data_IF_489836481834
#
_entry.id   IF_489836481834
#
_cell.length_a   1.000
_cell.length_b   1.000
_cell.length_c   1.000
_cell.angle_alpha   90.00
_cell.angle_beta   90.00
_cell.angle_gamma   90.00
#
_symmetry.space_group_name_H-M   'P 1'
#
loop_
_entity.id
_entity.type
_entity.pdbx_description
1 polymer ?
#
# COMPACT_ATOMS: atom_id res chain seq x y z
N UNK A 1 14.83 -18.62 -20.16
CA UNK A 1 13.59 -18.50 -20.16
C UNK A 1 13.40 -18.40 -19.07
N UNK A 2 12.26 -17.59 -18.27
CA UNK A 2 12.55 -17.87 -17.17
C UNK A 2 11.11 -18.57 -16.91
N UNK A 3 10.58 -19.00 -15.55
CA UNK A 3 8.82 -18.94 -15.56
C UNK A 3 8.38 -17.48 -15.08
N UNK A 4 8.92 -16.91 -14.52
CA UNK A 4 8.43 -15.19 -14.24
C UNK A 4 9.88 -14.36 -14.24
N UNK A 5 8.91 -13.27 -14.84
CA UNK A 5 9.92 -12.13 -15.06
C UNK A 5 8.65 -10.96 -14.22
N UNK A 6 9.55 -10.75 -13.40
CA UNK A 6 8.73 -9.52 -11.58
C UNK A 6 9.37 -8.40 -12.59
N UNK A 7 8.09 -7.35 -12.46
CA UNK A 7 8.81 -5.93 -12.95
C UNK A 7 8.86 -5.04 -11.47
N UNK A 8 9.67 -4.66 -10.56
CA UNK A 8 9.33 -4.04 -9.83
C UNK A 8 10.14 -4.97 -8.67
N UNK A 9 10.47 -4.60 -7.69
CA UNK A 9 10.89 -4.89 -6.09
C UNK A 9 10.22 -4.19 -5.36
N UNK A 10 9.25 -3.28 -5.37
CA UNK A 10 8.45 -3.15 -3.89
C UNK A 10 7.92 -4.07 -3.47
N UNK A 11 7.08 -4.14 -2.26
CA UNK A 11 6.74 -5.17 -1.30
C UNK A 11 6.07 -5.89 -1.95
N UNK A 12 5.05 -6.04 -2.56
CA UNK A 12 3.91 -6.84 -3.67
C UNK A 12 5.09 -7.80 -4.34
N UNK A 13 5.65 -7.45 -5.24
CA UNK A 13 6.52 -7.77 -5.99
C UNK A 13 8.03 -8.37 -5.29
N UNK A 14 8.51 -8.83 -4.41
CA UNK A 14 9.73 -8.82 -4.26
C UNK A 14 8.86 -10.70 -3.10
N UNK A 15 7.71 -9.94 -2.62
CA UNK A 15 7.21 -11.00 -1.79
C UNK A 15 6.13 -12.21 -3.03
N UNK A 16 6.07 -11.77 -3.95
CA UNK A 16 5.56 -12.87 -5.47
C UNK A 16 6.83 -13.74 -5.70
N UNK A 17 8.17 -12.64 -5.51
CA UNK A 17 9.36 -13.45 -6.48
C UNK A 17 9.80 -14.22 -5.43
N UNK A 18 9.83 -13.98 -3.94
CA UNK A 18 9.94 -15.09 -2.92
C UNK A 18 9.39 -16.33 -2.89
N UNK A 19 8.08 -16.06 -3.07
CA UNK A 19 7.09 -17.13 -2.76
C UNK A 19 6.94 -18.29 -3.85
N UNK A 20 7.51 -17.56 -4.97
CA UNK A 20 7.45 -18.18 -6.50
C UNK A 20 8.47 -19.06 -6.31
N UNK A 21 9.88 -18.29 -6.01
CA UNK A 21 11.03 -19.13 -5.77
C UNK A 21 11.55 -20.44 -5.20
N UNK A 22 10.47 -20.09 -3.80
CA UNK A 22 10.08 -21.26 -2.30
C UNK A 22 9.41 -22.57 -3.40
N UNK A 23 8.49 -22.24 -4.36
CA UNK A 23 7.91 -23.55 -4.64
C UNK A 23 8.28 -23.81 -6.14
N UNK A 24 9.59 -23.28 -6.16
CA UNK A 24 10.79 -24.01 -7.36
C UNK A 24 10.72 -23.36 -8.94
N UNK A 25 10.07 -21.80 -8.98
CA UNK A 25 10.09 -21.47 -10.61
C UNK A 25 11.66 -20.71 -10.43
N UNK A 26 11.73 -20.73 -11.62
CA UNK A 26 12.75 -19.56 -11.82
C UNK A 26 12.28 -18.94 -12.51
N UNK A 27 12.75 -17.45 -11.67
CA UNK A 27 11.93 -16.24 -11.25
C UNK A 27 13.24 -15.03 -11.22
N UNK A 28 12.80 -14.08 -11.95
CA UNK A 28 13.41 -12.75 -12.31
C UNK A 28 12.93 -11.43 -11.86
N UNK A 29 13.82 -10.51 -11.07
CA UNK A 29 13.13 -8.97 -10.61
C UNK A 29 13.60 -8.36 -11.41
N UNK A 30 13.14 -7.17 -12.25
CA UNK A 30 13.42 -6.35 -13.00
C UNK A 30 13.37 -5.05 -11.99
N UNK A 31 14.03 -3.94 -11.70
CA UNK A 31 13.92 -3.02 -10.29
C UNK A 31 14.77 -1.98 -11.14
N UNK A 32 13.97 -1.04 -11.22
CA UNK A 32 14.27 0.54 -12.14
C UNK A 32 15.74 1.10 -11.60
N UNK A 33 16.09 0.95 -9.73
CA UNK A 33 16.71 1.73 -9.03
C UNK A 33 17.98 0.60 -8.29
N UNK A 34 17.32 0.75 -6.91
CA UNK A 34 17.69 -0.13 -5.48
C UNK A 34 16.41 0.01 -4.86
N UNK A 35 16.09 -1.49 -4.27
CA UNK A 35 15.25 -1.29 -3.51
C UNK A 35 14.65 -0.46 -2.37
N UNK A 36 14.17 0.08 -2.08
CA UNK A 36 13.70 1.59 -1.37
C UNK A 36 13.24 2.56 -2.11
N UNK A 37 14.57 3.65 -1.99
CA UNK A 37 14.40 4.78 -2.73
C UNK A 37 14.34 5.34 -4.19
N UNK A 38 13.51 6.22 -5.01
CA UNK A 38 12.67 6.93 -3.73
C UNK A 38 11.22 6.18 -3.11
N UNK A 39 11.05 6.70 -1.92
CA UNK A 39 10.00 6.20 -1.60
C UNK A 39 8.82 7.46 -1.23
N UNK A 40 7.85 7.46 -1.67
CA UNK A 40 6.53 8.37 -1.50
C UNK A 40 5.59 7.26 -0.53
N UNK A 41 5.74 6.59 0.46
CA UNK A 41 5.02 6.84 1.31
C UNK A 41 5.13 6.10 3.06
N UNK A 42 3.87 6.12 3.73
CA UNK A 42 4.11 6.28 5.36
C UNK A 42 4.98 5.30 6.02
N UNK A 43 4.90 3.98 5.35
CA UNK A 43 5.25 2.89 6.10
C UNK A 43 4.27 2.88 7.72
N UNK A 44 3.22 3.25 7.90
CA UNK A 44 2.35 3.11 8.72
C UNK A 44 1.42 1.71 8.55
N UNK A 45 1.09 0.45 9.19
CA UNK A 45 1.09 -0.71 8.80
C UNK A 45 0.98 -1.07 9.62
N UNK A 46 -0.39 -2.38 9.45
CA UNK A 46 -0.90 -3.31 10.82
C UNK A 46 0.32 -4.12 11.20
N UNK A 47 -0.39 -4.40 12.11
CA UNK A 47 0.92 -5.75 12.68
C UNK A 47 0.87 -6.94 12.17
N UNK A 48 0.01 -7.17 10.72
CA UNK A 48 0.18 -8.37 10.45
C UNK A 48 1.67 -8.43 9.58
N UNK A 49 1.64 -6.89 9.17
CA UNK A 49 3.29 -7.13 8.45
C UNK A 49 4.32 -7.97 8.96
N UNK A 50 4.33 -8.15 10.19
CA UNK A 50 5.13 -8.99 11.00
C UNK A 50 5.26 -10.45 10.67
N UNK A 51 4.09 -11.10 10.06
CA UNK A 51 3.52 -12.04 9.94
C UNK A 51 4.85 -12.53 8.39
N UNK A 52 5.09 -11.58 7.76
CA UNK A 52 5.24 -12.19 6.19
C UNK A 52 7.48 -11.66 6.29
N UNK A 53 7.85 -11.12 7.90
CA UNK A 53 9.23 -11.10 8.02
C UNK A 53 9.53 -11.87 8.87
N UNK A 54 11.15 -12.46 8.99
CA UNK A 54 11.75 -13.06 9.99
C UNK A 54 11.55 -12.33 11.61
N UNK A 55 11.36 -13.74 12.64
CA UNK A 55 10.87 -12.79 13.90
C UNK A 55 11.71 -11.42 14.28
N UNK A 56 13.17 -11.58 13.88
CA UNK A 56 14.30 -10.33 14.21
C UNK A 56 14.10 -8.56 13.18
N UNK A 57 12.97 -9.40 12.30
CA UNK A 57 12.48 -7.75 11.76
C UNK A 57 12.18 -6.55 12.53
N UNK A 58 11.46 -7.20 13.37
CA UNK A 58 10.53 -6.13 14.07
C UNK A 58 11.65 -4.80 14.71
N UNK A 59 12.69 -5.27 15.20
CA UNK A 59 13.51 -4.60 15.89
C UNK A 59 14.48 -3.92 14.91
N UNK A 60 14.61 -4.40 14.24
CA UNK A 60 15.56 -3.93 13.20
C UNK A 60 14.55 -2.35 12.00
N UNK A 61 13.15 -2.88 12.07
CA UNK A 61 12.63 -1.88 11.46
C UNK A 61 11.15 -1.15 11.45
N UNK A 62 10.92 -1.67 12.87
CA UNK A 62 9.86 -0.78 13.92
C UNK A 62 10.46 0.55 14.49
N UNK A 63 10.32 2.03 14.14
CA UNK A 63 10.34 3.43 14.27
C UNK A 63 9.20 3.55 15.60
N UNK A 64 8.09 3.32 15.41
CA UNK A 64 6.96 3.24 16.37
C UNK A 64 6.06 2.30 17.27
N UNK A 65 5.54 2.03 17.77
CA UNK A 65 4.18 1.27 18.37
C UNK A 65 2.77 2.22 18.22
N UNK A 66 1.48 1.86 17.70
CA UNK A 66 0.81 2.64 17.65
C UNK A 66 -0.57 1.79 18.40
N UNK A 67 -1.51 2.88 19.00
CA UNK A 67 -2.49 2.26 19.33
C UNK A 67 -3.88 2.58 19.12
N UNK A 68 -3.54 3.52 18.68
CA UNK A 68 -5.09 4.14 18.23
C UNK A 68 -4.59 5.27 17.23
N UNK A 69 -5.94 5.88 16.99
CA UNK A 69 -6.35 7.32 16.30
C UNK A 69 -6.82 8.30 16.50
N UNK A 70 -6.25 9.59 16.84
CA UNK A 70 -6.77 10.70 16.90
C UNK A 70 -7.77 11.40 15.40
N UNK A 71 -9.17 11.16 15.87
CA UNK A 71 -9.90 11.69 14.32
C UNK A 71 -10.35 13.26 14.75
N UNK A 72 -9.73 13.96 13.86
CA UNK A 72 -10.33 15.71 13.96
C UNK A 72 -11.49 16.35 12.84
N UNK A 73 -12.69 16.87 12.91
CA UNK A 73 -13.13 17.75 11.86
C UNK A 73 -12.71 18.78 11.79
N UNK A 74 -11.44 18.69 10.78
CA UNK A 74 -11.16 19.99 10.15
C UNK A 74 -9.15 19.85 11.01
N UNK A 75 -8.67 21.04 10.72
CA UNK A 75 -6.78 21.33 10.87
C UNK A 75 -6.27 20.81 12.52
N UNK A 76 -4.91 21.54 12.29
CA UNK A 76 -4.47 21.19 14.03
C UNK A 76 -5.31 22.18 14.76
N UNK A 77 -5.37 21.68 15.95
CA UNK A 77 -6.06 22.44 17.50
C UNK A 77 -7.65 22.21 17.04
N UNK A 78 -8.25 21.52 16.08
CA UNK A 78 -9.42 20.85 16.57
C UNK A 78 -9.48 19.90 17.29
N UNK A 79 -10.93 19.69 17.87
CA UNK A 79 -11.22 18.73 18.40
C UNK A 79 -11.06 17.22 18.63
N UNK A 80 -10.05 16.57 18.96
CA UNK A 80 -9.92 15.28 19.27
C UNK A 80 -11.10 14.27 19.42
N UNK A 81 -11.52 13.50 18.69
CA UNK A 81 -12.38 12.37 18.97
C UNK A 81 -11.00 10.61 18.53
N UNK A 82 -11.04 10.45 19.77
CA UNK A 82 -9.91 9.02 19.98
C UNK A 82 -10.67 7.77 19.77
N UNK A 83 -9.94 6.64 18.86
CA UNK A 83 -10.09 5.31 18.98
C UNK A 83 -8.70 4.85 19.05
N UNK A 84 -9.20 3.61 20.29
CA UNK A 84 -7.72 3.10 20.58
C UNK A 84 -8.14 1.49 20.95
N UNK A 85 -7.08 0.41 21.06
CA UNK A 85 -7.11 -0.48 21.36
C UNK A 85 -6.33 -0.50 23.00
N UNK A 86 -5.94 -1.52 23.64
CA UNK A 86 -5.12 -2.26 24.71
C UNK A 86 -3.87 -2.83 23.63
N UNK A 87 -4.35 -3.33 22.74
CA UNK A 87 -2.78 -3.73 21.97
C UNK A 87 -2.75 -2.88 20.88
N UNK A 88 -1.66 -3.25 20.28
CA UNK A 88 -1.11 -2.57 19.12
C UNK A 88 -1.70 -2.88 17.89
N UNK A 89 -2.36 -1.41 17.46
CA UNK A 89 -3.18 -2.14 15.98
C UNK A 89 -2.27 -1.78 14.66
N UNK A 90 -1.16 -0.65 14.51
CA UNK A 90 -0.22 -0.64 14.01
C UNK A 90 1.26 -0.23 14.57
N UNK A 91 2.02 -0.04 13.07
CA UNK A 91 3.46 0.19 13.61
C UNK A 91 3.53 1.44 12.74
N UNK A 92 4.69 1.98 13.06
CA UNK A 92 5.33 2.93 11.62
C UNK A 92 6.48 2.03 11.96
N UNK A 93 7.01 1.89 10.60
CA UNK A 93 8.31 1.71 10.16
C UNK A 93 9.18 1.66 8.97
N UNK A 94 10.53 1.67 9.37
CA UNK A 94 11.49 1.98 8.67
C UNK A 94 11.09 1.22 6.90
N UNK A 95 10.51 1.79 5.52
CA UNK A 95 10.20 1.47 4.29
C UNK A 95 11.68 1.37 3.68
N UNK A 96 12.39 1.82 3.77
CA UNK A 96 13.43 1.69 3.15
C UNK A 96 14.35 0.58 3.61
N UNK A 97 14.22 0.69 5.04
CA UNK A 97 14.60 -0.62 5.18
C UNK A 97 14.05 -2.29 4.74
N UNK A 98 12.73 -1.93 4.91
CA UNK A 98 11.33 -3.13 4.75
C UNK A 98 11.70 -2.97 3.31
N UNK A 99 11.53 -2.39 2.26
CA UNK A 99 11.61 -3.12 0.98
C UNK A 99 12.96 -3.84 0.41
N UNK A 100 13.59 -3.32 1.47
CA UNK A 100 15.52 -3.91 0.97
C UNK A 100 15.35 -5.49 1.72
N UNK A 101 14.63 -5.58 2.76
CA UNK A 101 14.91 -6.56 3.63
C UNK A 101 13.89 -8.02 2.59
N UNK A 102 12.69 -7.36 1.77
CA UNK A 102 11.91 -7.93 1.29
C UNK A 102 12.41 -8.66 0.24
N UNK A 103 13.29 -7.71 -0.63
CA UNK A 103 13.77 -7.90 -1.83
C UNK A 103 15.45 -9.41 -1.32
N UNK A 104 15.99 -8.68 -0.18
CA UNK A 104 16.73 -9.79 -0.01
C UNK A 104 16.52 -11.75 0.18
N UNK A 105 15.61 -11.32 0.80
CA UNK A 105 14.55 -12.67 1.21
C UNK A 105 13.91 -13.21 -0.31
N UNK A 106 13.50 -12.40 -0.68
CA UNK A 106 13.50 -12.98 -2.40
C UNK A 106 14.93 -13.62 -3.31
N UNK A 107 15.95 -13.13 -3.22
CA UNK A 107 17.22 -13.46 -3.52
C UNK A 107 17.61 -14.70 -2.27
N UNK A 108 17.59 -14.75 -1.72
CA UNK A 108 17.74 -15.95 -0.46
C UNK A 108 16.80 -17.08 -0.69
N UNK A 109 15.70 -16.38 -1.42
CA UNK A 109 14.43 -17.86 -2.02
C UNK A 109 15.11 -18.27 -3.61
N UNK A 110 16.37 -17.79 -3.87
CA UNK A 110 16.19 -18.06 -5.04
C UNK A 110 15.93 -17.33 -6.33
N UNK A 111 15.42 -15.73 -6.10
CA UNK A 111 14.89 -15.00 -7.35
C UNK A 111 16.23 -14.25 -7.38
N UNK A 112 16.46 -13.99 -8.86
CA UNK A 112 17.18 -13.23 -9.34
C UNK A 112 16.72 -11.64 -9.61
N UNK A 113 17.80 -11.08 -8.80
CA UNK A 113 17.80 -9.24 -8.42
C UNK A 113 18.51 -8.61 -9.61
N UNK A 114 17.56 -7.83 -10.27
CA UNK A 114 18.30 -7.19 -11.54
C UNK A 114 18.16 -5.65 -11.06
N UNK A 115 18.82 -4.73 -10.43
CA UNK A 115 18.76 -3.65 -10.03
C UNK A 115 18.91 -2.86 -11.42
N UNK A 116 19.31 -1.25 -11.38
CA UNK A 116 19.29 -0.81 -12.83
C UNK A 116 19.04 -0.90 -13.96
N UNK A 117 17.85 -1.48 -13.99
CA UNK A 117 16.69 -2.43 -15.03
C UNK A 117 15.15 -2.00 -15.08
N UNK A 118 15.62 -0.43 -15.85
CA UNK A 118 13.84 -0.07 -15.90
C UNK A 118 13.40 -0.32 -17.32
N UNK A 119 12.08 -1.13 -17.13
CA UNK A 119 11.40 -1.82 -18.11
C UNK A 119 10.64 -0.69 -18.94
N UNK A 120 10.89 -0.56 -20.51
CA UNK A 120 10.35 0.19 -21.00
C UNK A 120 8.93 -0.16 -21.90
N UNK A 121 9.62 -1.39 -22.39
CA UNK A 121 8.49 -2.55 -23.39
C UNK A 121 8.38 -3.62 -22.98
N UNK A 122 7.30 -4.39 -23.21
CA UNK A 122 7.12 -6.15 -23.28
C UNK A 122 5.90 -6.31 -24.24
N UNK A 123 6.29 -7.40 -25.16
CA UNK A 123 5.84 -8.24 -26.03
C UNK A 123 5.09 -9.46 -25.52
N UNK A 124 3.33 -9.89 -26.12
CA UNK A 124 3.10 -11.06 -25.61
C UNK A 124 3.06 -11.65 -26.70
N UNK A 125 3.43 -13.01 -26.43
CA UNK A 125 3.84 -13.85 -27.60
C UNK A 125 3.14 -15.56 -27.06
N UNK A 126 2.78 -16.65 -27.93
CA UNK A 126 2.06 -17.66 -28.46
C UNK A 126 2.98 -18.68 -26.90
N UNK A 127 4.40 -18.47 -27.22
CA UNK A 127 5.33 -19.09 -25.33
C UNK A 127 5.49 -18.87 -24.54
N UNK A 128 5.05 -17.22 -24.68
CA UNK A 128 6.06 -16.22 -23.08
C UNK A 128 5.74 -14.96 -23.58
N UNK A 129 6.54 -14.14 -22.53
CA UNK A 129 6.73 -12.54 -22.73
C UNK A 129 8.35 -12.15 -22.75
N UNK A 130 8.18 -11.54 -24.09
CA UNK A 130 9.64 -10.42 -24.22
C UNK A 130 9.67 -9.30 -23.38
N UNK A 131 10.39 -8.94 -22.76
CA UNK A 131 10.24 -7.44 -21.72
C UNK A 131 11.68 -6.80 -22.17
N UNK A 132 11.19 -5.72 -22.53
CA UNK A 132 12.69 -5.05 -22.47
C UNK A 132 12.70 -4.00 -21.65
N UNK A 133 14.28 -3.80 -21.32
CA UNK A 133 14.79 -2.78 -20.12
C UNK A 133 15.95 -1.98 -20.67
N UNK A 134 15.85 -1.02 -20.40
CA UNK A 134 17.00 -0.11 -20.31
C UNK A 134 18.08 -0.01 -18.91
N UNK A 135 18.89 -0.13 -18.84
CA UNK A 135 20.21 0.11 -18.67
C UNK A 135 21.01 1.20 -18.49
N UNK A 136 22.09 2.44 -17.72
CA UNK A 136 22.86 2.90 -17.97
C UNK A 136 23.26 3.27 -19.42
N UNK A 137 23.79 2.08 -20.14
CA UNK A 137 24.49 1.85 -21.45
C UNK A 137 24.27 1.38 -22.49
N UNK A 138 23.18 0.25 -22.00
CA UNK A 138 22.39 -0.67 -23.13
C UNK A 138 20.96 -0.94 -22.82
N UNK A 139 20.53 -1.53 -24.11
CA UNK A 139 18.95 -1.89 -23.66
C UNK A 139 19.01 -3.42 -23.56
N UNK A 140 18.64 -4.63 -23.02
CA UNK A 140 18.18 -5.59 -22.83
C UNK A 140 16.88 -6.61 -22.64
N UNK A 141 16.84 -7.06 -22.67
CA UNK A 141 15.69 -8.20 -23.29
C UNK A 141 15.65 -9.38 -22.00
N UNK A 142 14.97 -10.01 -21.73
CA UNK A 142 14.43 -10.77 -20.77
C UNK A 142 13.29 -11.43 -21.27
N UNK A 143 13.35 -12.95 -21.11
CA UNK A 143 12.50 -13.46 -21.62
C UNK A 143 11.75 -14.32 -20.86
N UNK A 144 10.51 -14.72 -20.39
CA UNK A 144 9.95 -15.22 -19.72
C UNK A 144 8.61 -16.08 -19.92
N UNK A 145 8.01 -16.82 -19.38
CA UNK A 145 6.29 -17.42 -19.53
C UNK A 145 5.45 -16.42 -19.32
N UNK A 146 5.71 -16.00 -18.22
CA UNK A 146 4.70 -15.07 -17.74
C UNK A 146 5.48 -14.00 -17.20
N UNK A 147 4.54 -12.41 -17.15
CA UNK A 147 5.59 -11.23 -16.55
C UNK A 147 4.13 -10.94 -15.02
N UNK A 148 4.96 -10.43 -14.05
CA UNK A 148 4.16 -9.80 -12.60
C UNK A 148 4.32 -8.67 -12.71
N UNK A 149 3.21 -7.40 -13.46
CA UNK A 149 3.28 -6.23 -12.77
C UNK A 149 3.40 -6.06 -11.48
N UNK A 150 3.96 -5.36 -11.11
CA UNK A 150 4.45 -4.77 -9.36
C UNK A 150 4.94 -3.78 -9.41
N UNK A 151 4.90 -3.09 -10.71
CA UNK A 151 5.83 -1.68 -11.09
C UNK A 151 4.41 -0.27 -10.91
N UNK A 152 4.09 -0.44 -9.59
CA UNK A 152 3.37 0.73 -8.87
C UNK A 152 2.27 1.35 -9.51
N UNK A 153 1.84 2.55 -9.26
CA UNK A 153 0.71 3.28 -9.43
C UNK A 153 0.44 3.73 -10.68
N UNK A 154 1.52 3.73 -11.88
CA UNK A 154 2.04 4.25 -13.67
C UNK A 154 2.16 3.03 -14.18
N UNK A 155 1.70 2.01 -13.39
CA UNK A 155 2.05 0.69 -14.07
C UNK A 155 2.42 0.58 -15.79
N UNK A 156 3.36 0.40 -16.14
CA UNK A 156 3.73 -0.13 -17.44
C UNK A 156 3.29 -1.27 -18.07
N UNK A 157 3.39 -2.40 -17.34
CA UNK A 157 2.63 -3.18 -17.88
C UNK A 157 1.02 -3.01 -18.17
N UNK A 158 0.42 -2.35 -17.07
CA UNK A 158 -0.69 -2.58 -16.98
C UNK A 158 -1.05 -1.70 -18.67
N UNK A 159 -0.84 -0.68 -19.17
CA UNK A 159 -0.56 0.57 -20.12
C UNK A 159 -0.38 -0.83 -21.44
N UNK A 160 0.88 -1.29 -21.23
CA UNK A 160 1.59 -2.37 -22.57
C UNK A 160 0.35 -3.43 -23.17
N UNK A 161 -0.18 -4.28 -22.13
CA UNK A 161 -0.92 -5.07 -21.71
C UNK A 161 -2.38 -4.99 -22.27
N UNK A 162 -2.97 -3.43 -22.09
CA UNK A 162 -3.69 -3.01 -22.62
C UNK A 162 -5.39 -3.30 -21.55
N UNK A 163 -4.66 -3.18 -19.85
CA UNK A 163 -5.61 -2.87 -19.07
C UNK A 163 -6.08 -1.88 -18.36
N UNK A 164 -7.23 -1.88 -18.01
CA UNK A 164 -8.30 -0.50 -17.41
C UNK A 164 -7.13 0.11 -16.39
N UNK A 165 -7.17 1.60 -16.62
CA UNK A 165 -6.54 2.30 -15.41
C UNK A 165 -7.55 1.93 -14.30
N UNK A 166 -6.64 2.51 -12.84
CA UNK A 166 -7.93 2.36 -11.85
C UNK A 166 -9.07 3.34 -11.73
N UNK A 167 -10.15 2.90 -11.14
CA UNK A 167 -11.21 4.18 -10.73
C UNK A 167 -10.68 5.37 -10.64
N UNK A 168 -9.79 5.65 -9.75
CA UNK A 168 -9.01 6.76 -9.41
C UNK A 168 -8.19 6.39 -9.01
N UNK A 169 -6.98 7.66 -8.99
CA UNK A 169 -5.71 8.32 -8.73
C UNK A 169 -5.82 9.18 -7.29
N UNK A 170 -5.11 9.41 -6.21
CA UNK A 170 -4.93 10.33 -5.67
C UNK A 170 -3.57 10.91 -6.10
N UNK A 171 -3.10 12.01 -5.35
CA UNK A 171 -1.60 12.61 -5.88
C UNK A 171 -1.32 12.77 -3.71
N UNK A 172 -0.79 11.94 -3.35
CA UNK A 172 -0.01 12.12 -1.72
C UNK A 172 1.29 12.96 -1.94
N UNK A 173 1.40 13.53 -0.67
CA UNK A 173 2.38 14.62 -0.34
C UNK A 173 2.65 14.03 1.28
N UNK A 174 3.85 13.93 1.24
CA UNK A 174 4.62 13.68 2.82
C UNK A 174 5.81 14.69 2.94
N UNK A 175 5.87 15.00 4.26
CA UNK A 175 6.46 15.81 4.87
C UNK A 175 6.97 15.14 6.74
N UNK A 176 8.55 15.17 6.84
CA UNK A 176 9.29 14.58 7.82
C UNK A 176 9.45 15.82 8.43
N UNK A 177 9.58 15.80 9.95
CA UNK A 177 10.32 16.63 10.46
C UNK A 177 11.23 15.46 11.69
N UNK A 178 12.52 15.96 12.40
CA UNK A 178 13.54 15.50 13.18
C UNK A 178 12.92 15.47 14.60
N UNK A 179 11.71 15.99 15.05
CA UNK A 179 11.57 16.10 16.68
C UNK A 179 11.01 14.63 17.19
N UNK A 180 11.94 14.26 17.87
CA UNK A 180 11.30 13.14 18.52
C UNK A 180 9.82 12.72 18.89
N UNK A 181 9.59 11.78 18.36
CA UNK A 181 8.03 11.58 18.99
C UNK A 181 7.33 10.31 19.42
N UNK A 182 7.36 9.90 20.55
CA UNK A 182 6.89 8.80 20.72
C UNK A 182 5.74 8.40 21.10
N UNK A 183 4.56 9.81 20.93
CA UNK A 183 2.87 9.41 20.92
C UNK A 183 2.73 8.08 20.59
N UNK A 184 1.50 7.51 20.51
CA UNK A 184 1.34 5.85 20.54
C UNK A 184 -0.53 5.94 19.49
N UNK A 185 -0.58 7.51 19.15
CA UNK A 185 -1.83 7.74 18.44
C UNK A 185 -1.27 8.33 17.38
N UNK A 186 -1.80 8.18 16.33
CA UNK A 186 -2.01 9.19 14.46
C UNK A 186 -3.07 10.02 14.65
N UNK A 187 -2.61 11.17 14.25
CA UNK A 187 -3.64 12.02 13.90
C UNK A 187 -4.28 11.74 12.80
N UNK A 188 -5.52 12.05 12.39
CA UNK A 188 -5.65 12.19 11.45
C UNK A 188 -7.39 13.38 10.86
N UNK A 189 -7.01 14.21 9.99
CA UNK A 189 -7.67 14.76 10.03
C UNK A 189 -8.44 15.60 8.33
N UNK A 190 -9.75 15.46 9.15
CA UNK A 190 -10.94 15.35 7.87
C UNK A 190 -11.03 16.82 7.07
N UNK A 191 -9.41 17.46 7.16
CA UNK A 191 -9.50 18.67 6.26
C UNK A 191 -9.70 19.37 4.97
N UNK A 192 -9.33 17.70 4.10
CA UNK A 192 -8.84 18.39 3.02
C UNK A 192 -10.17 17.59 1.51
N UNK A 193 -10.66 17.82 0.54
CA UNK A 193 -11.09 16.81 -0.04
C UNK A 193 -11.20 15.84 -0.17
N UNK A 194 -12.14 14.83 0.17
CA UNK A 194 -12.60 13.94 -0.44
C UNK A 194 -11.32 12.87 0.38
N UNK A 195 -10.39 12.90 0.91
CA UNK A 195 -9.81 12.49 1.82
C UNK A 195 -9.14 13.16 3.33
N UNK A 196 -7.95 13.15 3.72
CA UNK A 196 -7.50 13.36 4.82
C UNK A 196 -6.31 13.87 4.44
N UNK A 197 -5.77 14.90 5.72
CA UNK A 197 -4.42 14.83 6.33
C UNK A 197 -3.94 14.14 7.35
N UNK A 198 -2.61 13.67 7.61
CA UNK A 198 -2.05 12.96 8.88
C UNK A 198 -1.25 13.41 9.67
N UNK A 199 -1.29 13.04 10.48
CA UNK A 199 0.32 12.63 11.57
C UNK A 199 0.85 11.69 12.10
N UNK A 200 1.94 11.36 12.07
CA UNK A 200 2.61 10.19 12.55
C UNK A 200 4.19 9.81 13.33
N UNK A 201 3.74 9.46 14.27
CA UNK A 201 4.71 9.69 15.37
C UNK A 201 5.57 8.23 15.15
N UNK A 202 7.29 8.70 15.15
CA UNK A 202 7.77 7.25 14.13
C UNK A 202 9.08 7.43 15.58
N UNK A 203 8.72 7.62 17.02
CA UNK A 203 10.17 7.83 17.66
C UNK A 203 10.97 8.85 17.56
N UNK A 204 12.28 8.23 17.59
CA UNK A 204 13.28 9.20 17.29
C UNK A 204 13.97 9.17 15.87
N UNK A 205 13.22 8.73 14.75
CA UNK A 205 13.01 9.32 13.48
C UNK A 205 12.20 10.36 13.05
N UNK A 206 11.29 10.82 14.33
CA UNK A 206 10.71 12.17 14.32
C UNK A 206 9.51 11.85 13.85
N UNK A 207 8.49 13.02 13.06
CA UNK A 207 7.33 12.98 12.65
C UNK A 207 7.08 12.97 11.12
N UNK A 208 6.40 11.89 11.20
CA UNK A 208 5.45 12.15 9.61
C UNK A 208 4.41 13.02 9.38
N UNK A 209 3.93 13.71 8.35
CA UNK A 209 2.97 14.91 8.00
C UNK A 209 2.61 14.27 6.89
N UNK A 210 1.53 14.25 6.17
CA UNK A 210 0.81 13.90 4.68
C UNK A 210 -0.39 14.39 4.56
N UNK A 211 -0.89 14.45 3.56
CA UNK A 211 -2.14 14.59 2.90
C UNK A 211 -2.22 13.95 1.51
N UNK A 212 -3.57 13.42 1.25
CA UNK A 212 -4.10 13.00 -0.36
C UNK A 212 -5.26 13.90 -0.62
N UNK A 213 -5.45 13.91 -2.17
CA UNK A 213 -6.23 14.59 -2.52
C UNK A 213 -6.39 14.36 -4.06
N UNK A 214 -7.47 14.39 -4.82
CA UNK A 214 -7.71 14.68 -6.08
C UNK A 214 -7.37 15.06 -6.67
N UNK A 215 -5.96 14.53 -7.81
CA UNK A 215 -5.57 15.59 -9.06
C UNK A 215 -6.64 16.44 -9.49
N UNK A 216 -5.48 18.23 -9.74
CA UNK A 216 -6.28 18.96 -10.36
C UNK A 216 -7.39 19.91 -9.48
N UNK A 217 -7.53 19.30 -7.87
CA UNK A 217 -7.97 19.96 -6.95
C UNK A 217 -7.90 21.26 -6.04
N UNK A 218 -6.36 21.33 -5.77
CA UNK A 218 -5.69 22.44 -4.98
C UNK A 218 -3.74 21.69 -5.39
N UNK A 219 -3.05 22.75 -4.72
CA UNK A 219 -1.87 22.25 -4.82
C UNK A 219 -1.48 21.85 -3.70
N UNK A 220 -1.10 20.40 -3.59
CA UNK A 220 -0.72 19.23 -2.62
C UNK A 220 0.25 20.03 -2.01
N UNK A 221 1.39 20.42 -2.25
CA UNK A 221 2.58 21.34 -1.59
C UNK A 221 2.21 22.17 -0.77
N UNK A 222 1.37 23.24 -0.76
CA UNK A 222 0.69 24.45 -0.56
C UNK A 222 -0.11 24.25 1.01
N UNK A 223 -1.08 22.82 0.68
CA UNK A 223 -2.33 22.19 1.35
C UNK A 223 -1.07 22.00 2.59
N UNK A 224 0.48 20.87 2.29
CA UNK A 224 1.05 20.47 3.22
C UNK A 224 1.50 21.09 3.89
N UNK A 225 2.08 22.40 3.28
CA UNK A 225 2.50 23.83 4.30
C UNK A 225 1.80 24.56 5.32
N UNK A 226 0.62 24.99 5.00
CA UNK A 226 -0.40 25.17 5.74
C UNK A 226 -0.76 23.60 6.90
N UNK A 227 -1.30 22.54 6.44
CA UNK A 227 -0.83 21.60 7.77
C UNK A 227 -0.06 21.83 8.37
N UNK A 228 1.41 21.74 7.93
CA UNK A 228 2.55 21.71 9.32
C UNK A 228 2.79 23.28 9.62
N UNK A 229 2.03 24.13 9.30
CA UNK A 229 1.81 25.67 9.80
C UNK A 229 1.31 25.46 11.18
N UNK A 230 0.33 25.00 11.25
CA UNK A 230 -0.83 24.61 12.25
C UNK A 230 -0.08 23.80 13.01
N UNK A 231 0.55 22.96 13.03
CA UNK A 231 1.58 22.52 14.21
C UNK A 231 3.11 23.13 14.27
N UNK A 232 2.98 23.91 14.15
CA UNK A 232 4.32 24.67 14.24
C UNK A 232 5.76 24.45 13.63
N UNK A 233 5.77 23.19 12.93
CA UNK A 233 6.87 22.49 12.64
C UNK A 233 7.85 22.76 11.12
N UNK A 234 8.69 22.56 11.18
CA UNK A 234 9.94 22.48 9.71
C UNK A 234 9.75 21.20 9.46
N UNK A 235 9.48 21.09 7.83
CA UNK A 235 10.28 20.02 6.99
C UNK A 235 11.43 19.58 6.67
N UNK A 236 12.20 18.74 6.85
CA UNK A 236 13.14 18.60 6.81
C UNK A 236 13.38 17.71 5.25
N UNK A 237 12.65 17.40 4.56
CA UNK A 237 12.34 16.29 3.88
C UNK A 237 11.25 16.28 3.46
N UNK A 238 10.66 16.57 2.12
CA UNK A 238 9.53 16.18 1.51
C UNK A 238 9.29 14.66 0.33
N UNK A 239 8.71 14.23 -0.10
CA UNK A 239 8.38 13.08 -1.34
C UNK A 239 6.78 13.40 -1.78
N UNK A 240 6.48 12.46 -2.78
CA UNK A 240 5.52 12.89 -3.33
C UNK A 240 4.90 11.75 -4.03
N UNK A 241 4.17 10.78 -4.17
CA UNK A 241 3.28 9.75 -5.07
C UNK A 241 2.30 9.47 -5.30
N UNK A 242 1.76 8.58 -6.14
CA UNK A 242 0.57 8.70 -6.56
C UNK A 242 -0.27 7.08 -5.63
N UNK A 243 -1.76 7.71 -5.62
CA UNK A 243 -1.96 6.39 -4.49
C UNK A 243 -3.23 6.11 -5.47
N UNK A 244 -3.38 4.74 -6.20
CA UNK A 244 -4.19 3.92 -7.05
C UNK A 244 -5.85 3.59 -6.11
N UNK A 245 -6.90 3.88 -6.29
CA UNK A 245 -7.96 3.48 -5.58
C UNK A 245 -8.81 2.66 -6.89
N UNK A 246 -9.48 1.68 -6.55
CA UNK A 246 -10.27 0.76 -7.03
C UNK A 246 -9.76 0.07 -7.92
N UNK A 247 -9.30 -1.79 -8.09
CA UNK A 247 -9.35 -1.94 -9.35
C UNK A 247 -9.62 -1.92 -9.84
N UNK A 248 -9.31 -2.10 -11.28
CA UNK A 248 -9.74 -2.37 -12.58
C UNK A 248 -10.68 -3.33 -12.89
N UNK A 249 -11.60 -3.74 -14.12
CA UNK A 249 -12.50 -5.05 -13.73
C UNK A 249 -11.98 -6.25 -14.19
N UNK A 250 -10.18 -6.17 -14.89
CA UNK A 250 -9.88 -7.22 -14.97
C UNK A 250 -7.60 -7.04 -14.31
N UNK A 251 -7.10 -7.61 -13.76
CA UNK A 251 -5.72 -7.50 -13.20
C UNK A 251 -5.11 -8.46 -14.17
N UNK A 252 -5.45 -9.57 -15.04
CA UNK A 252 -5.11 -9.97 -15.38
C UNK A 252 -5.14 -10.35 -17.43
N UNK A 253 -4.29 -10.19 -17.98
CA UNK A 253 -4.45 -10.45 -19.90
C UNK A 253 -3.09 -11.38 -20.50
N UNK A 254 -3.79 -12.31 -21.03
CA UNK A 254 -3.01 -13.66 -21.15
C UNK A 254 -2.07 -13.86 -20.66
N UNK A 255 -0.52 -13.59 -20.99
CA UNK A 255 0.90 -14.08 -19.79
C UNK A 255 0.90 -13.11 -19.06
N UNK A 256 0.10 -11.84 -18.68
CA UNK A 256 0.69 -10.93 -17.91
C UNK A 256 -0.76 -10.94 -16.76
N UNK A 257 -0.20 -10.55 -15.64
CA UNK A 257 -1.26 -10.32 -14.50
C UNK A 257 -0.09 -9.45 -13.50
N UNK A 258 -1.34 -8.30 -12.64
CA UNK A 258 -0.84 -6.99 -11.96
C UNK A 258 -0.84 -7.54 -10.45
N UNK A 259 -0.22 -7.08 -9.33
CA UNK A 259 0.21 -7.11 -7.97
C UNK A 259 -0.06 -5.74 -7.36
N UNK A 260 -0.41 -5.58 -6.16
CA UNK A 260 -0.31 -4.30 -5.57
C UNK A 260 -0.98 -3.13 -6.25
N UNK A 261 -0.63 -1.66 -6.37
CA UNK A 261 -0.28 -0.44 -6.73
C UNK A 261 -0.48 -0.97 -8.47
N UNK A 262 -0.18 -1.53 -9.17
CA UNK A 262 -0.24 -1.74 -10.38
C UNK A 262 -1.61 -2.26 -10.57
N UNK A 263 -2.37 -3.14 -9.65
CA UNK A 263 -4.03 -3.68 -9.50
C UNK A 263 -4.49 -2.53 -8.90
N UNK A 264 -3.66 -1.50 -8.45
CA UNK A 264 -4.64 -0.37 -7.24
C UNK A 264 -5.64 -1.70 -5.78
N UNK A 265 -4.77 -2.55 -5.87
CA UNK A 265 -5.08 -3.36 -4.71
C UNK A 265 -5.20 -2.84 -3.48
N UNK A 266 -5.48 -1.74 -3.11
CA UNK A 266 -5.37 -0.77 -1.80
C UNK A 266 -6.40 -0.34 -1.59
N UNK A 267 -6.22 0.10 0.07
CA UNK A 267 -7.30 0.09 1.06
C UNK A 267 -8.20 2.02 0.52
N UNK A 268 -9.04 1.96 0.15
CA UNK A 268 -9.84 2.90 -0.21
C UNK A 268 -10.26 4.15 0.61
N UNK A 269 -10.21 3.83 1.88
CA UNK A 269 -10.24 4.43 3.15
C UNK A 269 -9.23 4.96 3.83
N UNK A 270 -7.80 4.46 3.47
CA UNK A 270 -6.37 4.53 4.16
C UNK A 270 -5.62 5.36 3.17
N UNK A 271 -5.48 4.57 1.81
CA UNK A 271 -4.92 5.13 0.73
C UNK A 271 -3.42 3.70 1.03
N UNK A 272 -3.40 2.71 1.94
CA UNK A 272 -2.71 1.84 2.21
C UNK A 272 -2.66 0.71 1.40
N UNK A 273 -1.39 0.75 0.89
CA UNK A 273 -1.48 -1.25 -0.56
C UNK A 273 -1.02 -2.13 -0.29
N UNK A 274 0.20 -1.97 0.80
CA UNK A 274 1.63 -2.71 0.98
C UNK A 274 0.60 -4.28 1.05
N UNK A 275 -0.04 -4.72 2.25
CA UNK A 275 -0.67 -5.61 2.75
C UNK A 275 -1.74 -6.37 1.83
N UNK A 276 -2.21 -5.53 1.02
CA UNK A 276 -3.41 -5.94 0.17
C UNK A 276 -2.87 -6.86 -1.18
N UNK A 277 -1.87 -5.93 -1.39
CA UNK A 277 -0.75 -5.89 -2.65
C UNK A 277 -0.42 -7.29 -2.60
N UNK A 278 0.20 -7.61 -0.54
CA UNK A 278 1.23 -8.96 -0.42
C UNK A 278 0.17 -9.87 -0.22
N UNK A 279 -1.20 -9.87 -0.09
CA UNK A 279 -2.30 -11.39 0.30
C UNK A 279 -2.76 -11.46 -1.33
N UNK A 280 -2.31 -10.40 -2.04
CA UNK A 280 -2.48 -10.55 -3.52
C UNK A 280 -1.26 -11.44 -3.77
N UNK A 281 -0.11 -11.07 -3.83
CA UNK A 281 0.85 -11.77 -4.11
C UNK A 281 0.86 -13.41 -3.87
N UNK A 282 0.14 -13.58 -2.26
CA UNK A 282 0.15 -15.10 -1.82
C UNK A 282 -0.52 -15.83 -3.04
N UNK A 283 -2.08 -15.18 -3.27
CA UNK A 283 -3.06 -15.28 -3.89
C UNK A 283 -2.20 -15.83 -5.11
N UNK A 284 -1.31 -14.56 -6.22
CA UNK A 284 -0.68 -15.21 -7.22
C UNK A 284 0.10 -16.54 -7.60
N UNK A 285 0.96 -16.68 -6.08
CA UNK A 285 1.96 -17.60 -6.19
C UNK A 285 1.43 -19.33 -5.70
N UNK A 286 -0.09 -19.02 -5.35
CA UNK A 286 -0.70 -20.15 -5.22
C UNK A 286 -1.68 -20.77 -5.94
N UNK A 287 -1.72 -20.17 -6.95
CA UNK A 287 -3.12 -20.21 -8.33
C UNK A 287 -2.21 -20.22 -9.74
N UNK A 288 -1.35 -20.02 -9.98
CA UNK A 288 -0.57 -19.07 -11.38
C UNK A 288 0.33 -20.65 -11.40
N UNK A 289 -0.33 -21.35 -12.33
CA UNK A 289 0.80 -22.24 -13.22
C UNK A 289 1.20 -21.10 -14.37
N UNK A 290 2.79 -20.69 -14.28
CA UNK A 290 3.64 -20.05 -15.58
C UNK A 290 3.34 -21.11 -17.12
N UNK A 291 3.27 -22.00 -16.64
CA UNK A 291 2.63 -23.46 -18.36
C UNK A 291 1.57 -23.27 -18.94
N UNK A 292 0.57 -22.60 -17.97
CA UNK A 292 -0.85 -22.75 -18.21
C UNK A 292 -1.46 -21.36 -17.88
N UNK A 293 -1.91 -20.47 -19.08
CA UNK A 293 -2.17 -19.54 -18.84
C UNK A 293 -3.64 -18.89 -17.98
N UNK A 294 -4.57 -20.10 -18.77
CA UNK A 294 -5.74 -19.95 -18.36
C UNK A 294 -5.67 -20.21 -16.02
N UNK A 295 -4.26 -20.44 -15.89
CA UNK A 295 -4.19 -20.37 -14.33
C UNK A 295 -4.64 -18.46 -13.84
N UNK A 296 -4.32 -18.33 -14.90
CA UNK A 296 -4.38 -16.52 -14.55
C UNK A 296 -6.20 -16.15 -14.33
N UNK A 297 -7.17 -17.00 -14.11
CA UNK A 297 -8.47 -16.92 -14.05
C UNK A 297 -8.34 -17.42 -12.38
N UNK A 298 -8.05 -18.28 -12.38
CA UNK A 298 -8.04 -18.56 -10.71
C UNK A 298 -7.57 -17.17 -9.92
N UNK A 299 -6.60 -17.07 -10.09
CA UNK A 299 -5.46 -15.51 -9.15
C UNK A 299 -6.81 -14.22 -9.32
N UNK A 300 -7.59 -14.23 -10.62
CA UNK A 300 -8.09 -12.90 -10.64
C UNK A 300 -9.50 -13.49 -9.53
N UNK A 301 -10.00 -14.52 -9.55
CA UNK A 301 -10.88 -14.93 -8.63
C UNK A 301 -10.51 -15.16 -7.06
N UNK A 302 -9.32 -15.59 -6.59
CA UNK A 302 -8.66 -15.72 -5.72
C UNK A 302 -8.68 -14.37 -4.71
N UNK A 303 -7.94 -13.48 -5.13
CA UNK A 303 -8.07 -12.32 -4.94
C UNK A 303 -9.15 -11.26 -4.39
N UNK A 304 -9.87 -11.29 -5.77
CA UNK A 304 -11.20 -11.00 -4.95
C UNK A 304 -12.18 -11.55 -4.13
N UNK A 305 -12.09 -12.68 -4.18
CA UNK A 305 -12.95 -13.07 -2.93
C UNK A 305 -12.56 -12.80 -1.59
N UNK A 306 -11.21 -12.71 -1.74
CA UNK A 306 -10.50 -12.14 -0.53
C UNK A 306 -10.71 -10.55 -0.14
N UNK A 307 -10.52 -10.02 -0.99
CA UNK A 307 -10.76 -8.46 -0.78
C UNK A 307 -11.64 -7.66 -0.82
N UNK A 308 -12.49 -8.05 -2.25
CA UNK A 308 -13.38 -7.03 -3.01
C UNK A 308 -14.06 -6.85 -1.79
N UNK A 309 -14.53 -7.38 -0.73
CA UNK A 309 -15.90 -6.82 0.57
C UNK A 309 -14.99 -6.02 1.28
N UNK A 310 -13.92 -6.46 1.72
CA UNK A 310 -12.83 -4.98 2.21
C UNK A 310 -12.79 -3.71 1.39
N UNK A 311 -12.55 -3.70 -0.02
CA UNK A 311 -12.18 -2.75 -0.58
C UNK A 311 -13.58 -1.68 -0.79
N UNK A 312 -15.07 -2.45 -0.91
CA UNK A 312 -16.08 -2.36 -1.12
C UNK A 312 -16.66 -1.27 0.11
N UNK A 313 -15.95 -2.05 1.32
CA UNK A 313 -16.75 -1.03 2.45
C UNK A 313 -15.97 -0.33 2.97
N UNK A 314 -14.40 -0.50 2.95
CA UNK A 314 -13.65 0.58 2.37
C UNK A 314 -13.98 2.00 1.91
N UNK A 315 -14.66 2.39 0.27
CA UNK A 315 -15.26 2.84 -0.50
C UNK A 315 -16.53 3.56 0.17
N UNK A 316 -16.87 2.94 1.15
CA UNK A 316 -18.33 3.01 2.02
C UNK A 316 -17.30 4.23 3.06
N UNK A 317 -16.47 3.63 3.79
CA UNK A 317 -16.06 4.19 4.78
C UNK A 317 -15.60 5.91 3.93
N UNK A 318 -14.83 5.83 2.89
CA UNK A 318 -14.26 7.11 2.35
C UNK A 318 -15.20 8.02 2.39
N UNK A 319 -16.72 7.57 1.77
CA UNK A 319 -17.50 8.29 1.73
C UNK A 319 -18.24 9.38 2.52
N UNK A 320 -17.72 9.17 4.21
CA UNK A 320 -17.91 9.74 5.21
C UNK A 320 -17.49 10.90 5.30
N UNK A 321 -15.71 11.02 4.38
CA UNK A 321 -15.12 11.65 4.54
C UNK A 321 -15.72 13.11 4.34
N UNK A 322 -16.49 13.12 2.97
CA UNK A 322 -17.46 14.39 2.16
C UNK A 322 -18.73 14.92 3.15
N UNK A 323 -18.79 14.24 4.49
CA UNK A 323 -20.29 14.31 4.98
C UNK A 323 -20.25 16.01 5.41
N UNK A 324 -21.28 16.79 6.01
CA UNK A 324 -21.60 17.94 6.13
C UNK A 324 -20.03 17.49 7.62
N UNK A 325 -19.80 18.72 8.24
CA UNK A 325 -18.53 18.71 9.53
C UNK A 325 -19.70 18.37 10.41
N UNK A 326 -21.51 18.62 10.57
CA UNK A 326 -21.82 18.29 11.83
C UNK A 326 -22.30 16.86 12.10
N UNK A 327 -22.41 16.36 10.88
CA UNK A 327 -22.40 14.71 10.74
C UNK A 327 -21.56 14.06 10.97
N UNK A 328 -20.25 14.50 10.73
CA UNK A 328 -18.86 13.96 10.61
C UNK A 328 -18.66 14.07 12.34
N UNK A 329 -18.71 14.84 13.21
CA UNK A 329 -18.56 15.56 14.32
C UNK A 329 -19.17 14.64 15.22
N UNK A 330 -20.75 14.62 14.94
CA UNK A 330 -21.86 13.41 15.70
C UNK A 330 -21.36 12.11 15.63
N UNK A 331 -21.10 11.76 14.30
CA UNK A 331 -20.79 10.51 14.02
C UNK A 331 -19.23 9.91 15.03
N UNK A 332 -18.27 10.39 14.79
CA UNK A 332 -17.02 10.24 15.27
C UNK A 332 -17.31 10.48 17.02
N UNK A 333 -18.26 11.34 17.59
CA UNK A 333 -18.81 11.33 18.81
C UNK A 333 -19.47 10.16 19.33
N UNK A 334 -20.27 9.06 18.53
CA UNK A 334 -21.33 8.36 18.91
C UNK A 334 -19.77 6.97 18.56
N UNK A 335 -19.18 7.00 17.86
CA UNK A 335 -18.55 5.74 17.31
C UNK A 335 -17.01 5.77 18.25
N UNK A 336 -16.39 6.85 18.74
CA UNK A 336 -14.81 6.57 19.53
C UNK A 336 -15.26 6.10 21.05
N UNK A 337 -13.67 5.86 21.31
CA UNK A 337 -13.76 5.04 21.91
C UNK A 337 -13.01 4.05 21.75
N UNK A 338 -12.63 2.85 22.68
CA UNK A 338 -12.10 1.45 22.66
C UNK A 338 -13.14 0.83 21.34
N UNK A 339 -12.22 0.68 20.41
CA UNK A 339 -12.61 -0.23 19.01
C UNK A 339 -11.81 -1.34 18.88
N UNK A 340 -12.86 -2.23 18.17
CA UNK A 340 -12.14 -3.35 17.61
C UNK A 340 -12.08 -3.27 16.20
N UNK A 341 -11.78 -2.52 15.50
CA UNK A 341 -11.40 -2.38 14.11
C UNK A 341 -10.51 -2.39 13.56
N UNK A 342 -10.14 -3.62 12.85
CA UNK A 342 -9.05 -3.99 12.12
C UNK A 342 -8.63 -3.67 11.24
N UNK A 343 -7.34 -2.42 11.25
CA UNK A 343 -6.89 -2.00 9.95
C UNK A 343 -6.99 -2.11 8.59
N UNK A 344 -6.41 -3.22 8.01
CA UNK A 344 -6.80 -3.90 6.81
C UNK A 344 -8.10 -4.31 6.56
N UNK A 345 -8.85 -5.16 7.80
CA UNK A 345 -10.19 -5.73 7.89
C UNK A 345 -11.43 -4.80 8.45
N UNK A 346 -11.83 -3.73 7.27
CA UNK A 346 -12.88 -3.14 8.23
C UNK A 346 -14.15 -4.32 8.06
N UNK A 347 -14.40 -4.70 7.54
CA UNK A 347 -15.07 -5.74 7.87
C UNK A 347 -15.09 -5.98 9.37
N UNK A 348 -14.43 -6.50 10.26
CA UNK A 348 -14.24 -6.97 11.19
C UNK A 348 -15.22 -6.23 12.25
N UNK A 349 -15.57 -4.97 11.72
CA UNK A 349 -16.70 -3.87 12.31
C UNK A 349 -18.11 -4.36 12.67
N UNK A 350 -18.40 -5.16 11.72
CA UNK A 350 -19.43 -5.80 11.98
C UNK A 350 -19.66 -7.26 12.73
N UNK A 351 -18.65 -7.75 13.01
CA UNK A 351 -18.73 -8.98 14.54
C UNK A 351 -19.76 -8.92 15.48
N UNK A 352 -20.05 -10.05 15.82
CA UNK A 352 -21.11 -9.85 16.65
C UNK A 352 -21.12 -9.47 18.04
N UNK A 353 -19.36 -9.12 18.47
CA UNK A 353 -19.19 -8.69 19.49
C UNK A 353 -19.38 -7.39 20.19
N UNK A 354 -18.95 -6.51 18.26
CA UNK A 354 -19.02 -4.80 18.26
C UNK A 354 -20.67 -4.92 18.18
N UNK A 355 -21.89 -5.52 17.33
CA UNK A 355 -23.57 -5.58 17.39
C UNK A 355 -23.76 -5.18 19.13
N UNK A 356 -23.21 -6.27 20.05
CA UNK A 356 -23.66 -6.25 20.92
C UNK A 356 -23.82 -5.41 21.82
N UNK A 357 -22.33 -4.65 21.59
CA UNK A 357 -21.77 -3.69 22.34
C UNK A 357 -23.19 -2.16 22.12
N UNK A 358 -23.11 -2.21 20.82
CA UNK A 358 -24.13 -1.32 20.05
C UNK A 358 -25.50 -1.39 20.63
N UNK A 359 -26.17 -2.40 21.14
CA UNK A 359 -27.72 -2.75 21.42
C UNK A 359 -27.75 -3.02 22.82
N UNK A 360 -26.16 -2.74 23.82
CA UNK A 360 -26.76 -2.15 25.18
C UNK A 360 -26.75 -0.89 25.63
N UNK A 361 -28.31 -0.52 26.00
CA UNK A 361 -28.23 1.00 26.38
C UNK A 361 -27.72 1.06 27.43
N UNK A 362 -26.40 2.20 27.37
CA UNK A 362 -26.22 2.91 28.88
C UNK A 362 -26.91 3.38 29.92
#
# INVERSE_FOLDING_TARGET
MHDFVVVGAGPPGSHFARRASEAGYDVVILERGEPGPPLACSGHLSTDIWSYLPDDAVDELRQNVIHGARFHVGGPGSRAYTFYKREPVSNAVDRVALDRMLAMLAEEAGAELRTNHTVTDLTVEDDGVTVTAKRPDETVTVRGRMVAGCDGPTSRVRRTVGLDEPEETLHGVLGFSEEDDDDDFVDVHLNVERFFSWRIPRGSAGVEYGLAIPPGSADAGDLLDEFTEGYGVELVRRCSGLIPIGPPTRVTSDRAFLIGDAAAQTKPFTGGGILYGMRSADHAADTIDPSNPSSLDAYESAWRADLSREIALGKLIRRCYSLPRPIQRFGLRVTSGEIGVHMDNPTSLFTWSHLRRWLRPG
#
